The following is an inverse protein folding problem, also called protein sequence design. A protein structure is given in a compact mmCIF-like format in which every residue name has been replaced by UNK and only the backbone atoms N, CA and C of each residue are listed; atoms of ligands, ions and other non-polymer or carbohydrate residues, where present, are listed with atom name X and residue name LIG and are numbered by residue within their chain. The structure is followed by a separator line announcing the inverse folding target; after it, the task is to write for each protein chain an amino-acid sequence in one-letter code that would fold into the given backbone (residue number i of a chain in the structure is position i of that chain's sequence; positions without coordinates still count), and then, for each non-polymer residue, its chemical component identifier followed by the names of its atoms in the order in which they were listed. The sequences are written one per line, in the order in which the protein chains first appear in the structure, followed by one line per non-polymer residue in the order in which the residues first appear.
data_IF_961571149651
#
_entry.id   IF_961571149651
#
_cell.length_a   1.000
_cell.length_b   1.000
_cell.length_c   1.000
_cell.angle_alpha   90.00
_cell.angle_beta   90.00
_cell.angle_gamma   90.00
#
_symmetry.space_group_name_H-M   'P 1'
#
loop_
_entity.id
_entity.type
_entity.pdbx_description
1 polymer ?
#
# COMPACT_ATOMS: atom_id res chain seq x y z
N UNK A 1 20.81 -7.69 -3.46
CA UNK A 1 20.54 -6.45 -3.63
C UNK A 1 19.16 -6.15 -4.34
N UNK A 2 18.94 -5.52 -3.58
CA UNK A 2 17.24 -5.12 -3.30
C UNK A 2 17.03 -4.30 -4.20
N UNK A 3 16.10 -5.21 -5.60
CA UNK A 3 15.30 -4.17 -6.43
C UNK A 3 14.64 -2.93 -6.07
N UNK A 4 14.05 -2.73 -4.77
CA UNK A 4 13.16 -2.00 -4.58
C UNK A 4 13.66 -0.73 -3.80
N UNK A 5 15.34 -0.78 -3.40
CA UNK A 5 15.73 0.63 -3.38
C UNK A 5 16.78 1.45 -4.21
N UNK A 6 16.91 1.18 -5.74
CA UNK A 6 17.28 1.05 -7.01
C UNK A 6 15.79 2.09 -7.14
N UNK A 7 14.68 2.23 -7.06
CA UNK A 7 14.11 2.98 -7.11
C UNK A 7 14.35 4.45 -6.92
N UNK A 8 13.51 5.91 -8.03
CA UNK A 8 14.18 7.05 -7.61
C UNK A 8 13.02 7.24 -6.70
N UNK A 9 13.57 8.00 -5.15
CA UNK A 9 12.81 8.24 -4.03
C UNK A 9 11.06 9.13 -4.55
N UNK A 10 11.30 9.74 -5.68
CA UNK A 10 9.99 10.23 -6.12
C UNK A 10 8.55 9.07 -6.28
N UNK A 11 8.88 7.73 -7.53
CA UNK A 11 8.59 7.04 -7.93
C UNK A 11 7.91 6.11 -7.04
N UNK A 12 9.00 6.20 -5.74
CA UNK A 12 8.58 5.42 -4.34
C UNK A 12 7.48 6.27 -3.56
N UNK A 13 7.33 7.48 -3.24
CA UNK A 13 6.63 8.69 -2.65
C UNK A 13 5.24 7.79 -3.91
N UNK A 14 5.41 8.45 -5.24
CA UNK A 14 4.41 8.17 -6.03
C UNK A 14 3.31 6.86 -6.03
N UNK A 15 3.96 5.91 -5.69
CA UNK A 15 3.66 4.17 -5.60
C UNK A 15 3.26 4.34 -4.38
N UNK A 16 3.80 4.77 -3.39
CA UNK A 16 3.46 4.88 -2.46
C UNK A 16 1.44 5.30 -2.07
N UNK A 17 1.66 6.51 -2.57
CA UNK A 17 -0.03 6.82 -2.30
C UNK A 17 -0.93 6.60 -3.55
N UNK A 18 -0.26 6.12 -4.73
CA UNK A 18 -1.32 5.19 -5.59
C UNK A 18 -1.74 4.11 -4.78
N UNK A 19 -0.66 3.35 -3.48
CA UNK A 19 -1.51 2.32 -3.36
C UNK A 19 -1.67 2.22 -1.97
N UNK A 20 -1.74 3.31 -1.21
CA UNK A 20 -2.39 3.42 0.05
C UNK A 20 -3.88 3.66 -0.72
N UNK A 21 -4.18 4.94 -1.60
CA UNK A 21 -5.52 5.22 -1.98
C UNK A 21 -6.04 3.81 -2.44
N UNK A 22 -5.85 3.34 -3.58
CA UNK A 22 -6.20 1.80 -3.78
C UNK A 22 -6.02 1.13 -2.65
N UNK A 23 -5.54 0.78 -1.96
CA UNK A 23 -5.72 0.22 -0.71
C UNK A 23 -6.98 0.50 0.39
N UNK A 24 -7.38 1.80 0.08
CA UNK A 24 -8.44 2.66 0.60
C UNK A 24 -9.91 2.29 0.26
N UNK A 25 -10.13 2.24 -1.19
CA UNK A 25 -11.04 2.00 -1.57
C UNK A 25 -11.40 0.38 -1.66
N UNK A 26 -10.34 -0.54 -1.66
CA UNK A 26 -10.47 -1.80 -1.64
C UNK A 26 -11.12 -2.21 -0.37
N UNK A 27 -10.40 -1.40 1.12
CA UNK A 27 -10.93 -1.69 1.91
C UNK A 27 -12.48 -1.42 2.12
N UNK A 28 -12.52 0.22 1.95
CA UNK A 28 -14.46 0.86 1.77
C UNK A 28 -15.14 -0.20 1.04
N UNK A 29 -14.48 -1.16 -0.18
CA UNK A 29 -15.10 -2.30 -1.06
C UNK A 29 -15.94 -3.42 0.09
N UNK A 30 -14.63 -4.15 0.57
CA UNK A 30 -14.70 -4.92 1.35
C UNK A 30 -15.15 -4.83 2.66
N UNK A 31 -15.64 -3.72 3.30
CA UNK A 31 -16.36 -3.21 4.13
C UNK A 31 -17.71 -3.19 4.12
N UNK A 32 -17.87 -2.90 3.15
CA UNK A 32 -19.62 -2.89 2.30
C UNK A 32 -20.05 -4.20 1.39
N UNK A 33 -19.13 -4.93 1.47
CA UNK A 33 -19.53 -6.43 0.74
C UNK A 33 -18.70 -7.44 1.61
N UNK A 34 -19.25 -8.93 1.45
CA UNK A 34 -19.22 -9.79 2.24
C UNK A 34 -18.39 -10.66 2.01
N UNK A 35 -17.08 -10.21 1.63
CA UNK A 35 -16.10 -10.64 1.54
C UNK A 35 -15.14 -11.19 2.44
N UNK A 36 -15.44 -11.63 3.30
CA UNK A 36 -14.70 -12.30 4.49
C UNK A 36 -13.44 -12.34 4.78
N UNK A 37 -13.15 -12.73 6.21
CA UNK A 37 -11.68 -12.35 6.44
C UNK A 37 -11.02 -12.38 5.29
N UNK A 38 -10.69 -13.05 4.47
CA UNK A 38 -9.26 -13.18 3.27
C UNK A 38 -9.66 -11.74 2.83
N UNK A 39 -10.57 -11.12 2.53
CA UNK A 39 -10.54 -9.68 1.87
C UNK A 39 -10.12 -8.77 2.72
N UNK A 40 -10.48 -8.21 4.20
CA UNK A 40 -10.33 -7.06 5.03
C UNK A 40 -8.32 -7.94 5.36
N UNK A 41 -7.84 -8.78 5.47
CA UNK A 41 -6.75 -8.99 5.58
C UNK A 41 -5.61 -8.64 4.14
N UNK A 42 -6.29 -9.11 3.12
CA UNK A 42 -5.44 -8.47 1.58
C UNK A 42 -5.64 -7.10 1.73
N UNK A 43 -6.64 -6.51 1.96
CA UNK A 43 -7.03 -4.76 2.20
C UNK A 43 -6.19 -3.88 3.46
N UNK A 44 -5.78 -4.70 4.46
CA UNK A 44 -5.11 -4.24 5.66
C UNK A 44 -3.40 -4.54 5.14
N UNK A 45 -3.13 -5.73 4.21
CA UNK A 45 -1.26 -5.80 4.36
C UNK A 45 -1.09 -4.88 3.28
N UNK A 46 -2.18 -4.27 2.03
CA UNK A 46 -2.28 -3.69 0.88
C UNK A 46 -1.91 -2.17 1.55
N UNK A 47 -2.38 -1.45 2.43
CA UNK A 47 -2.56 -0.24 2.93
C UNK A 47 -1.27 -0.12 4.10
N UNK A 48 -0.64 -1.01 4.69
CA UNK A 48 0.37 -1.39 5.49
C UNK A 48 2.01 -1.43 4.45
N UNK A 49 1.49 -1.98 2.85
CA UNK A 49 2.76 -1.77 2.34
C UNK A 49 3.04 -0.18 1.86
N UNK A 50 1.81 0.07 1.46
CA UNK A 50 1.38 1.40 1.01
C UNK A 50 2.16 2.57 1.74
N UNK A 51 1.52 2.39 3.03
CA UNK A 51 2.11 3.35 4.21
C UNK A 51 3.65 3.08 4.44
N UNK A 52 4.23 1.95 4.37
CA UNK A 52 5.52 1.87 4.06
C UNK A 52 6.37 2.28 3.56
N UNK A 53 5.74 2.28 1.95
CA UNK A 53 6.34 2.77 1.12
C UNK A 53 7.03 4.19 1.41
N UNK A 54 5.88 5.08 1.70
CA UNK A 54 5.33 6.47 2.11
C UNK A 54 6.11 6.91 2.95
N UNK A 55 6.80 6.37 4.11
CA UNK A 55 7.55 6.22 5.15
C UNK A 55 9.05 5.85 4.92
N UNK A 56 9.47 5.19 4.06
CA UNK A 56 10.64 4.61 3.67
C UNK A 56 11.17 5.56 2.33
N UNK A 57 10.13 6.58 2.02
CA UNK A 57 10.66 7.54 0.86
C UNK A 57 11.57 8.51 1.73
N UNK A 58 11.99 8.54 2.77
CA UNK A 58 13.26 9.56 3.46
C UNK A 58 14.35 8.88 4.02
N UNK A 59 14.11 7.31 4.30
CA UNK A 59 15.31 6.92 4.51
C UNK A 59 16.09 6.56 3.49
N UNK A 60 17.19 7.64 3.25
CA UNK A 60 18.05 8.10 2.16
C UNK A 60 19.39 7.08 3.25
#
# INVERSE_FOLDING_TARGET
MNYFLKLKPRIRLQLGIVVTVLSAIAFYYIWNNDTGFLGGFIAGALLGIGFGLIVTYKKK
#
